data_IF_914036780152
#
_entry.id   IF_914036780152
#
_cell.length_a   1.000
_cell.length_b   1.000
_cell.length_c   1.000
_cell.angle_alpha   90.00
_cell.angle_beta   90.00
_cell.angle_gamma   90.00
#
_symmetry.space_group_name_H-M   'P 1'
#
loop_
_entity.id
_entity.type
_entity.pdbx_description
1 polymer ?
#
# COMPACT_ATOMS: atom_id res chain seq x y z
N UNK A 1 2.52 60.64 28.34
CA UNK A 1 3.55 60.68 27.46
C UNK A 1 4.64 59.76 28.03
N UNK A 2 4.65 58.70 27.20
CA UNK A 2 6.24 57.94 26.97
C UNK A 2 5.62 57.08 25.81
N UNK A 3 6.04 58.02 24.78
CA UNK A 3 6.19 57.56 23.00
C UNK A 3 7.02 56.26 23.39
N UNK A 4 6.62 54.54 22.83
CA UNK A 4 7.68 53.60 22.65
C UNK A 4 6.77 53.01 21.38
N UNK A 5 7.56 53.75 20.11
CA UNK A 5 6.70 53.31 18.39
C UNK A 5 7.46 52.01 18.64
N UNK A 6 7.23 50.97 18.19
CA UNK A 6 7.48 49.53 17.71
C UNK A 6 7.60 49.75 15.80
N UNK A 7 8.41 50.54 15.17
CA UNK A 7 8.77 50.26 14.54
C UNK A 7 9.23 48.78 13.74
N UNK A 8 8.34 48.04 13.31
CA UNK A 8 8.49 46.77 13.21
C UNK A 8 8.82 47.27 11.28
N UNK A 9 9.86 47.32 11.02
CA UNK A 9 10.67 47.98 9.82
C UNK A 9 10.96 46.10 9.29
N UNK A 10 9.61 45.91 8.67
CA UNK A 10 9.71 44.60 6.97
C UNK A 10 11.10 43.99 7.52
N UNK A 11 11.15 42.74 8.84
CA UNK A 11 11.45 41.95 9.05
C UNK A 11 10.80 40.74 8.37
N UNK A 12 11.18 40.44 6.83
CA UNK A 12 10.63 39.39 5.85
C UNK A 12 10.33 38.02 7.33
N UNK A 13 8.66 37.41 7.16
CA UNK A 13 8.43 36.43 7.42
C UNK A 13 9.05 35.53 7.13
N UNK A 14 9.51 34.31 7.79
CA UNK A 14 10.13 33.56 6.98
C UNK A 14 9.52 32.52 6.26
N UNK A 15 9.05 32.87 5.08
CA UNK A 15 8.45 31.49 4.15
C UNK A 15 9.99 31.04 3.85
N UNK A 16 10.37 30.44 4.01
CA UNK A 16 10.87 29.27 4.05
C UNK A 16 10.12 28.30 4.54
N UNK A 17 9.16 28.29 3.33
CA UNK A 17 8.57 27.08 2.89
C UNK A 17 9.70 26.29 3.02
N UNK A 18 9.80 25.88 4.13
CA UNK A 18 10.83 24.27 4.03
C UNK A 18 10.13 23.27 3.14
N UNK A 19 10.05 23.23 1.92
CA UNK A 19 10.01 22.12 0.83
C UNK A 19 10.36 20.99 1.66
N UNK A 20 10.46 20.55 3.10
CA UNK A 20 10.72 19.19 3.02
C UNK A 20 10.09 18.00 1.84
N UNK A 21 11.02 17.70 1.82
CA UNK A 21 10.65 16.57 0.78
C UNK A 21 9.15 16.21 0.94
N UNK A 22 8.66 16.22 0.46
CA UNK A 22 7.02 14.92 0.27
C UNK A 22 7.45 13.98 -0.95
N UNK A 23 8.99 13.71 -0.47
CA UNK A 23 9.51 12.29 -1.06
C UNK A 23 8.46 11.54 -0.29
N UNK A 24 7.24 11.07 -0.87
CA UNK A 24 6.80 9.84 -0.67
C UNK A 24 7.81 8.76 -0.34
N UNK A 25 7.60 7.70 0.83
CA UNK A 25 8.58 6.75 0.92
C UNK A 25 9.34 6.20 -0.55
N UNK A 26 10.17 5.99 -0.91
CA UNK A 26 10.95 5.58 -1.92
C UNK A 26 10.92 3.99 -1.81
N UNK A 27 10.08 3.37 -2.76
CA UNK A 27 10.18 2.13 -2.82
C UNK A 27 10.57 1.54 -3.88
N UNK A 28 11.23 0.74 -3.81
CA UNK A 28 11.64 -0.10 -5.17
C UNK A 28 11.51 -1.87 -4.72
N UNK A 29 11.49 -2.22 -5.69
CA UNK A 29 11.56 -4.38 -6.23
C UNK A 29 12.80 -4.65 -5.97
N UNK A 30 13.20 -5.78 -4.80
CA UNK A 30 14.28 -6.42 -4.75
C UNK A 30 14.59 -7.79 -5.74
N UNK A 31 13.29 -8.12 -5.85
CA UNK A 31 13.38 -9.60 -6.77
C UNK A 31 12.51 -8.67 -7.86
N UNK A 32 13.68 -8.64 -9.13
CA UNK A 32 12.80 -8.42 -10.57
C UNK A 32 12.67 -9.59 -11.03
N UNK A 33 13.65 -10.82 -11.25
CA UNK A 33 13.48 -11.92 -11.88
C UNK A 33 12.13 -13.02 -11.65
N UNK A 34 11.26 -12.47 -10.47
CA UNK A 34 9.86 -12.94 -9.97
C UNK A 34 9.60 -14.05 -9.54
N UNK A 35 11.42 -14.71 -9.41
CA UNK A 35 10.87 -16.28 -8.91
C UNK A 35 10.11 -16.47 -7.51
N UNK A 36 10.51 -15.92 -6.55
CA UNK A 36 9.66 -15.46 -5.29
C UNK A 36 8.47 -15.08 -5.29
N UNK A 37 7.96 -14.63 -6.82
CA UNK A 37 6.31 -14.04 -6.32
C UNK A 37 5.83 -15.76 -7.10
N UNK A 38 6.64 -15.80 -8.46
CA UNK A 38 5.61 -17.21 -9.12
C UNK A 38 5.82 -18.47 -8.44
N UNK A 39 6.68 -18.60 -7.45
CA UNK A 39 7.09 -19.97 -6.63
C UNK A 39 6.08 -19.88 -5.43
N UNK A 40 5.74 -18.83 -4.84
CA UNK A 40 5.28 -18.71 -3.55
C UNK A 40 4.09 -17.66 -3.42
N UNK A 41 4.26 -16.63 -3.88
CA UNK A 41 3.39 -15.72 -3.12
C UNK A 41 2.20 -16.01 -4.29
N UNK A 42 2.09 -15.88 -5.52
CA UNK A 42 1.03 -16.16 -6.61
C UNK A 42 0.24 -17.66 -5.82
N UNK A 43 1.11 -18.65 -5.51
CA UNK A 43 0.20 -19.72 -5.13
C UNK A 43 -0.97 -19.35 -3.94
N UNK A 44 0.03 -18.95 -3.02
CA UNK A 44 -0.74 -18.25 -1.92
C UNK A 44 -2.48 -16.96 -1.90
N UNK A 45 -1.86 -16.33 -3.45
CA UNK A 45 -3.07 -15.26 -3.76
C UNK A 45 -4.19 -16.45 -4.00
N UNK A 46 -3.59 -16.88 -4.83
CA UNK A 46 -4.39 -17.96 -5.78
C UNK A 46 -5.81 -18.73 -4.77
N UNK A 47 -4.92 -19.69 -3.58
CA UNK A 47 -5.23 -19.89 -2.30
C UNK A 47 -6.55 -18.72 -2.12
N UNK A 48 -5.95 -17.74 -1.25
CA UNK A 48 -6.73 -16.91 -0.82
C UNK A 48 -7.84 -16.57 -1.44
N UNK A 49 -8.19 -16.71 -3.20
CA UNK A 49 -9.03 -16.23 -4.22
C UNK A 49 -10.34 -17.25 -4.04
N UNK A 50 -9.68 -18.46 -4.00
CA UNK A 50 -10.53 -19.78 -3.70
C UNK A 50 -11.24 -19.72 -2.34
N UNK A 51 -10.59 -19.32 -1.35
CA UNK A 51 -11.42 -19.26 -0.03
C UNK A 51 -11.89 -17.88 0.31
N UNK A 52 -12.01 -16.81 -0.02
CA UNK A 52 -13.02 -15.40 -0.53
C UNK A 52 -14.19 -16.10 -1.66
N UNK A 53 -14.41 -17.15 -2.18
CA UNK A 53 -15.56 -17.27 -2.39
C UNK A 53 -16.03 -16.76 -3.85
N UNK A 54 -16.35 -16.87 -4.68
CA UNK A 54 -17.83 -16.63 -5.86
C UNK A 54 -18.00 -15.38 -5.67
N UNK A 55 -18.09 -14.05 -6.94
CA UNK A 55 -18.75 -12.85 -6.73
C UNK A 55 -20.05 -12.50 -6.14
N UNK A 56 -19.46 -12.09 -4.37
CA UNK A 56 -21.14 -11.61 -3.88
C UNK A 56 -20.90 -10.65 -4.73
N UNK A 57 -22.44 -9.69 -4.41
CA UNK A 57 -22.74 -8.95 -5.03
C UNK A 57 -21.66 -7.32 -4.37
N UNK A 58 -20.94 -7.08 -4.87
CA UNK A 58 -19.87 -6.76 -4.66
C UNK A 58 -19.98 -5.32 -4.94
N UNK A 59 -20.15 -3.90 -4.29
CA UNK A 59 -20.41 -2.65 -5.10
C UNK A 59 -19.54 -2.34 -6.03
N UNK A 60 -20.05 -2.05 -7.45
CA UNK A 60 -19.32 -1.42 -8.50
C UNK A 60 -18.71 0.03 -8.18
N UNK A 61 -18.50 0.51 -7.17
CA UNK A 61 -17.55 1.60 -6.46
C UNK A 61 -16.50 1.21 -5.75
N UNK A 62 -15.73 2.17 -6.54
CA UNK A 62 -14.38 2.06 -6.58
C UNK A 62 -13.79 2.81 -5.19
N UNK A 63 -12.94 1.73 -4.24
CA UNK A 63 -13.21 2.12 -2.81
C UNK A 63 -11.94 2.99 -3.13
N UNK A 64 -12.03 4.40 -2.31
CA UNK A 64 -10.74 5.27 -2.45
C UNK A 64 -9.68 5.04 -1.97
N UNK A 65 -8.88 3.72 -1.50
CA UNK A 65 -7.78 3.35 -1.73
C UNK A 65 -7.80 3.05 -3.03
N UNK A 66 -7.95 2.61 -3.63
CA UNK A 66 -7.47 1.92 -5.14
C UNK A 66 -7.25 3.71 -6.17
N UNK A 67 -8.49 4.75 -5.71
CA UNK A 67 -8.25 5.78 -6.35
C UNK A 67 -7.12 6.77 -5.88
N UNK A 68 -6.87 6.63 -4.55
CA UNK A 68 -5.54 7.38 -3.79
C UNK A 68 -4.26 6.52 -4.22
N UNK A 69 -4.36 5.14 -4.37
CA UNK A 69 -2.98 3.94 -4.88
C UNK A 69 -3.62 3.20 -5.60
N UNK A 70 -2.53 4.00 -7.05
CA UNK A 70 -2.65 2.84 -8.28
C UNK A 70 -0.97 2.33 -8.33
N UNK A 71 -1.45 1.01 -8.96
CA UNK A 71 -0.33 0.41 -9.80
C UNK A 71 0.49 1.07 -10.72
N UNK A 72 1.13 2.32 -10.89
CA UNK A 72 1.79 3.03 -11.77
C UNK A 72 2.79 2.85 -11.84
N UNK A 73 3.71 2.45 -13.05
CA UNK A 73 5.01 2.36 -13.59
C UNK A 73 6.23 2.76 -12.74
N UNK A 74 5.95 4.15 -12.21
CA UNK A 74 6.81 4.53 -10.88
C UNK A 74 6.72 4.35 -9.56
N UNK A 75 5.61 3.79 -9.55
CA UNK A 75 4.86 3.44 -7.84
C UNK A 75 4.41 1.99 -7.67
N UNK A 76 4.89 1.00 -8.03
CA UNK A 76 4.11 -0.13 -8.16
C UNK A 76 5.00 -1.12 -6.59
N UNK A 77 6.41 -0.34 -6.50
CA UNK A 77 6.79 -1.16 -5.22
C UNK A 77 5.73 -0.52 -4.13
N UNK A 78 5.44 1.03 -4.21
CA UNK A 78 4.57 1.70 -2.83
C UNK A 78 3.46 1.11 -3.20
N UNK A 79 2.76 1.20 -4.19
CA UNK A 79 1.62 0.17 -4.30
C UNK A 79 1.27 -1.15 -3.57
N UNK A 80 2.33 -1.79 -3.47
CA UNK A 80 2.42 -3.24 -3.25
C UNK A 80 3.10 -3.31 -2.02
N UNK A 81 3.45 -2.29 -1.39
CA UNK A 81 3.72 -1.79 0.36
C UNK A 81 2.61 -1.75 1.00
N UNK A 82 2.03 -0.95 0.20
CA UNK A 82 0.62 -0.61 0.76
C UNK A 82 -0.29 -1.42 1.31
N UNK A 83 -0.61 -1.76 -0.07
CA UNK A 83 -1.50 -3.29 -0.40
C UNK A 83 -1.20 -4.52 0.83
N UNK A 84 -0.04 -4.34 0.88
CA UNK A 84 0.43 -5.49 1.90
C UNK A 84 0.43 -5.45 3.24
N UNK A 85 0.81 -4.03 3.66
CA UNK A 85 0.12 -3.17 4.58
C UNK A 85 -1.21 -3.94 5.32
N UNK A 86 -2.21 -3.52 4.11
CA UNK A 86 -3.47 -3.51 4.48
C UNK A 86 -3.74 -4.61 4.70
N UNK A 87 -3.53 -5.83 3.66
CA UNK A 87 -3.61 -7.38 3.88
C UNK A 87 -3.30 -7.50 5.36
N UNK A 88 -2.44 -7.03 5.29
CA UNK A 88 -1.99 -7.74 7.60
C UNK A 88 -3.06 -6.51 8.54
N UNK A 89 -4.49 -6.51 7.90
CA UNK A 89 -5.29 -6.04 9.01
C UNK A 89 -6.69 -6.50 8.56
N UNK A 90 -6.84 -7.05 7.65
CA UNK A 90 -7.43 -8.28 7.42
C UNK A 90 -7.22 -9.29 8.77
N UNK A 91 -6.31 -9.68 8.98
CA UNK A 91 -5.75 -11.01 9.96
C UNK A 91 -6.60 -10.91 11.68
N UNK A 92 -6.84 -9.38 11.69
CA UNK A 92 -8.07 -9.07 12.60
C UNK A 92 -9.59 -9.76 12.18
N UNK A 93 -9.86 -10.36 11.30
CA UNK A 93 -10.72 -11.21 10.79
C UNK A 93 -11.42 -12.72 11.46
N UNK A 94 -10.13 -12.68 11.58
CA UNK A 94 -9.94 -14.50 12.30
C UNK A 94 -11.08 -15.37 11.28
N UNK A 95 -10.40 -15.59 10.13
CA UNK A 95 -11.60 -16.42 9.48
C UNK A 95 -11.38 -18.13 9.20
N UNK A 96 -10.13 -18.17 9.15
CA UNK A 96 -9.74 -19.47 9.37
C UNK A 96 -8.04 -19.20 9.60
N UNK A 97 -7.46 -20.48 10.22
CA UNK A 97 -6.16 -20.61 10.49
C UNK A 97 -5.29 -20.52 9.26
N UNK A 98 -5.65 -21.91 8.52
CA UNK A 98 -5.26 -21.91 6.88
C UNK A 98 -5.39 -20.27 5.84
N UNK A 99 -6.96 -19.94 5.83
CA UNK A 99 -6.46 -18.38 5.40
C UNK A 99 -5.57 -17.59 6.01
N UNK A 100 -5.29 -17.33 7.13
CA UNK A 100 -4.09 -16.56 7.70
C UNK A 100 -3.15 -16.22 7.58
N UNK A 101 -2.45 -17.80 7.07
CA UNK A 101 -1.41 -18.47 6.67
C UNK A 101 -1.19 -17.41 5.74
N UNK A 102 -1.78 -17.87 4.61
CA UNK A 102 -1.39 -17.40 2.98
C UNK A 102 -1.79 -15.97 3.06
N UNK A 103 -2.70 -15.47 4.24
CA UNK A 103 -2.45 -14.03 4.32
C UNK A 103 -1.62 -13.25 4.52
N UNK A 104 -0.89 -14.14 5.77
CA UNK A 104 0.67 -13.54 5.91
C UNK A 104 1.71 -14.25 4.96
N UNK A 105 1.63 -14.96 4.53
CA UNK A 105 2.32 -15.27 3.27
C UNK A 105 2.79 -14.07 2.35
N UNK A 106 1.65 -14.11 1.44
CA UNK A 106 1.40 -12.93 0.78
C UNK A 106 1.92 -11.30 1.13
N UNK A 107 1.39 -10.93 2.74
CA UNK A 107 1.87 -10.01 2.93
C UNK A 107 3.06 -9.51 3.38
N UNK A 108 3.69 -10.40 3.72
CA UNK A 108 4.96 -10.28 4.64
C UNK A 108 5.70 -10.75 3.31
N UNK A 109 5.77 -11.47 2.27
CA UNK A 109 6.52 -11.93 1.40
C UNK A 109 6.37 -10.88 0.71
N UNK A 110 5.29 -10.26 0.27
CA UNK A 110 5.64 -9.30 -0.54
C UNK A 110 6.60 -8.04 0.08
N UNK A 111 6.17 -7.70 1.35
CA UNK A 111 6.82 -6.62 1.98
C UNK A 111 8.50 -6.87 2.17
N UNK A 112 8.95 -8.13 1.84
CA UNK A 112 9.89 -8.72 2.13
C UNK A 112 10.94 -8.59 0.58
N UNK A 113 9.92 -8.60 -0.61
CA UNK A 113 10.40 -8.05 -2.15
C UNK A 113 10.47 -6.93 -2.29
N UNK A 114 9.75 -6.40 -1.76
CA UNK A 114 10.20 -4.76 -1.90
C UNK A 114 10.52 -4.13 -0.69
N UNK A 115 11.84 -2.94 -1.23
CA UNK A 115 12.44 -1.80 -0.56
C UNK A 115 12.06 -0.71 -0.27
N UNK A 116 11.31 -0.45 1.03
CA UNK A 116 10.72 0.87 1.19
C UNK A 116 11.80 1.42 2.19
N UNK A 117 12.53 2.72 2.13
CA UNK A 117 13.08 3.33 2.83
C UNK A 117 11.96 4.19 3.86
N UNK A 118 12.01 3.66 5.30
CA UNK A 118 11.12 4.29 6.34
C UNK A 118 10.75 5.77 6.74
N UNK A 119 10.34 6.50 6.12
CA UNK A 119 9.22 7.02 6.73
C UNK A 119 8.18 6.43 6.72
N UNK A 120 7.97 7.04 8.14
CA UNK A 120 6.55 5.86 9.26
C UNK A 120 5.05 6.87 8.17
N UNK A 121 5.02 6.16 7.01
CA UNK A 121 3.73 6.41 6.96
C UNK A 121 2.79 6.24 8.24
N UNK A 122 2.65 6.58 8.63
CA UNK A 122 1.35 6.53 9.92
C UNK A 122 0.76 5.38 9.44
N UNK A 123 0.07 4.41 9.92
CA UNK A 123 -1.28 3.63 9.86
C UNK A 123 -2.49 4.88 10.22
N UNK A 124 -2.49 5.82 8.82
CA UNK A 124 -3.59 6.69 8.78
C UNK A 124 -4.91 5.62 8.98
N UNK A 125 -5.55 6.13 9.44
CA UNK A 125 -6.65 5.08 9.96
C UNK A 125 -7.74 5.37 8.93
N UNK A 126 -7.52 4.50 7.58
CA UNK A 126 -8.48 4.50 7.18
C UNK A 126 -9.72 3.59 7.52
N UNK A 127 -10.55 3.95 8.45
CA UNK A 127 -11.69 3.28 9.21
C UNK A 127 -12.92 3.21 8.25
N UNK A 128 -12.37 2.14 6.98
CA UNK A 128 -13.49 1.25 6.14
C UNK A 128 -13.57 -0.66 7.25
N UNK A 129 -14.50 -0.80 7.55
CA UNK A 129 -14.80 -2.27 7.68
C UNK A 129 -14.24 -3.07 6.57
N UNK A 130 -13.19 -3.92 7.02
CA UNK A 130 -12.55 -4.94 6.26
C UNK A 130 -13.87 -6.01 5.94
N UNK A 131 -13.76 -5.80 4.67
CA UNK A 131 -15.19 -6.35 3.67
C UNK A 131 -14.58 -7.60 3.25
N UNK A 132 -14.75 -8.63 2.92
CA UNK A 132 -14.84 -9.67 2.16
C UNK A 132 -14.62 -9.18 0.44
N UNK A 133 -15.31 -8.06 -0.19
CA UNK A 133 -15.35 -7.43 -1.29
C UNK A 133 -14.09 -7.22 -1.88
N UNK A 134 -13.84 -5.92 -0.37
CA UNK A 134 -12.80 -5.06 -1.04
C UNK A 134 -11.09 -5.78 -0.53
N UNK A 135 -11.15 -6.96 -0.05
CA UNK A 135 -10.27 -8.49 0.40
C UNK A 135 -9.95 -8.87 -1.02
N UNK A 136 -10.66 -8.86 -1.75
CA UNK A 136 -10.86 -10.07 -2.68
C UNK A 136 -10.25 -9.10 -4.17
N UNK A 137 -10.81 -7.85 -4.18
CA UNK A 137 -10.22 -6.81 -4.98
C UNK A 137 -8.89 -6.36 -4.89
N UNK A 138 -8.48 -6.07 -3.51
CA UNK A 138 -6.74 -5.98 -3.11
C UNK A 138 -5.88 -6.96 -3.64
N UNK A 139 -6.54 -8.54 -3.54
CA UNK A 139 -5.84 -9.31 -3.59
C UNK A 139 -5.88 -9.27 -5.45
N UNK A 140 -6.64 -9.12 -6.20
CA UNK A 140 -6.35 -9.09 -7.73
C UNK A 140 -5.80 -7.81 -8.13
N UNK A 141 -5.98 -6.51 -7.22
CA UNK A 141 -4.83 -5.74 -7.91
C UNK A 141 -3.58 -5.85 -7.64
N UNK A 142 -3.35 -6.81 -5.99
CA UNK A 142 -1.88 -7.23 -6.07
C UNK A 142 -1.11 -8.09 -7.24
N UNK A 143 -2.06 -9.14 -7.62
CA UNK A 143 -1.29 -10.34 -8.35
C UNK A 143 -1.64 -9.22 -9.84
N UNK A 144 -2.07 -8.60 -10.38
CA UNK A 144 -2.30 -7.67 -11.41
C UNK A 144 -1.07 -6.78 -11.86
N UNK A 145 -0.66 -6.33 -10.71
CA UNK A 145 0.86 -5.53 -10.19
C UNK A 145 1.73 -6.12 -10.48
N UNK A 146 1.76 -7.73 -9.78
CA UNK A 146 3.02 -8.26 -10.13
C UNK A 146 2.98 -8.64 -11.00
N UNK A 147 2.05 -9.21 -11.99
CA UNK A 147 2.26 -9.53 -13.28
C UNK A 147 2.38 -8.59 -14.10
N UNK A 148 2.23 -7.56 -14.19
CA UNK A 148 2.61 -6.21 -14.32
C UNK A 148 4.66 -5.54 -14.67
N UNK A 149 5.02 -6.28 -13.23
CA UNK A 149 6.39 -5.96 -13.17
C UNK A 149 7.45 -6.80 -13.99
N UNK A 150 6.40 -7.84 -14.05
CA UNK A 150 7.26 -9.59 -14.60
C UNK A 150 7.25 -9.39 -15.78
N UNK A 151 5.87 -8.73 -16.17
CA UNK A 151 5.87 -8.65 -18.38
C UNK A 151 7.03 -7.35 -18.49
N UNK A 152 6.99 -6.57 -17.44
CA UNK A 152 7.92 -5.45 -17.83
C UNK A 152 9.35 -6.02 -17.71
N UNK A 153 9.71 -7.29 -17.12
CA UNK A 153 11.01 -7.26 -16.98
C UNK A 153 11.95 -8.15 -17.94
N UNK A 154 10.31 -8.66 -18.72
CA UNK A 154 10.96 -9.35 -19.93
C UNK A 154 11.07 -8.46 -21.39
#
# INVERSE_FOLDING_TARGET
MFHVSFRYIFGIPPLILVLLPVTSSECHIKDKEGKAYESVLMISIDELDKMTGTDSNCPNNEPNFFRKHLCDDTKEAAFLNRAARKLKQFLKMNISEEFNVHLLTVSQGTQTLVNCTSKEEKNVKEQKKNDACFLKRLLREIKTCWNKILKGSI
#
